data_IF_627731878335
#
_entry.id   IF_627731878335
#
_cell.length_a   1.000
_cell.length_b   1.000
_cell.length_c   1.000
_cell.angle_alpha   90.00
_cell.angle_beta   90.00
_cell.angle_gamma   90.00
#
_symmetry.space_group_name_H-M   'P 1'
#
loop_
_entity.id
_entity.type
_entity.pdbx_description
1 polymer ?
#
# COMPACT_ATOMS: atom_id res chain seq x y z
N UNK A 1 -7.90 7.63 -3.66
CA UNK A 1 -6.71 7.75 -4.23
C UNK A 1 -5.36 6.58 -3.80
N UNK A 2 -4.34 6.44 -4.29
CA UNK A 2 -3.68 5.65 -4.17
C UNK A 2 -2.38 6.55 -3.85
N UNK A 3 -1.37 6.36 -2.25
CA UNK A 3 -0.03 6.88 -2.19
C UNK A 3 1.03 5.84 -3.22
N UNK A 4 1.66 6.20 -3.69
CA UNK A 4 2.73 6.09 -4.17
C UNK A 4 4.50 6.85 -3.87
N UNK A 5 4.41 6.88 -2.99
CA UNK A 5 5.75 7.92 -1.83
C UNK A 5 7.26 7.13 -2.01
N UNK A 6 7.62 6.33 -3.24
CA UNK A 6 8.46 5.39 -3.79
C UNK A 6 10.10 6.65 -3.61
N UNK A 7 9.61 8.15 -4.49
CA UNK A 7 10.52 9.14 -4.06
C UNK A 7 11.02 9.71 -3.25
N UNK A 8 9.87 9.49 -2.06
CA UNK A 8 10.40 9.70 -0.87
C UNK A 8 10.86 8.78 0.69
N UNK A 9 11.08 7.36 -0.10
CA UNK A 9 11.32 7.22 0.70
C UNK A 9 12.93 7.21 1.37
N UNK A 10 12.78 7.30 2.43
CA UNK A 10 14.71 7.30 2.79
C UNK A 10 15.09 5.98 3.05
N UNK A 11 14.42 5.31 4.13
CA UNK A 11 14.76 3.83 4.56
C UNK A 11 13.90 3.02 5.38
N UNK A 12 13.66 2.05 5.57
CA UNK A 12 12.92 1.27 6.76
C UNK A 12 13.08 -0.03 7.31
N UNK A 13 12.47 -0.76 7.73
CA UNK A 13 12.51 -2.04 8.10
C UNK A 13 11.00 -2.69 8.13
N UNK A 14 10.86 -3.94 7.38
CA UNK A 14 9.74 -4.59 7.18
C UNK A 14 10.32 -6.37 7.63
N UNK A 15 9.47 -6.90 8.29
CA UNK A 15 9.38 -8.16 8.94
C UNK A 15 8.48 -9.34 9.05
N UNK A 16 8.25 -10.09 8.21
CA UNK A 16 7.40 -11.01 7.88
C UNK A 16 7.74 -12.51 8.40
N UNK A 17 8.98 -12.14 9.58
CA UNK A 17 9.27 -13.27 10.56
C UNK A 17 8.32 -14.87 10.93
N UNK A 18 6.96 -13.90 11.20
CA UNK A 18 6.04 -14.28 11.94
C UNK A 18 4.69 -14.56 10.99
N UNK A 19 4.78 -15.98 10.55
CA UNK A 19 3.86 -15.71 9.63
C UNK A 19 2.23 -15.22 9.59
N UNK A 20 1.91 -14.38 8.28
CA UNK A 20 0.21 -13.69 8.84
C UNK A 20 0.62 -12.44 9.11
N UNK A 21 1.63 -12.21 9.50
CA UNK A 21 1.70 -11.04 10.26
C UNK A 21 2.68 -9.80 9.15
N UNK A 22 2.75 -8.87 9.12
CA UNK A 22 3.74 -7.83 8.09
C UNK A 22 4.17 -6.60 9.13
N UNK A 23 5.00 -6.51 10.31
CA UNK A 23 5.39 -5.15 10.86
C UNK A 23 6.53 -4.49 10.85
N UNK A 24 6.77 -3.41 10.71
CA UNK A 24 7.82 -2.48 10.72
C UNK A 24 7.82 -0.71 10.68
N UNK A 25 8.86 -0.48 9.80
CA UNK A 25 8.73 0.61 9.99
C UNK A 25 9.23 1.17 8.86
N UNK A 26 8.71 2.50 8.23
CA UNK A 26 9.12 3.07 6.66
C UNK A 26 9.43 4.23 7.08
N UNK A 27 10.49 5.25 6.77
CA UNK A 27 10.58 7.08 6.66
C UNK A 27 10.39 7.54 5.21
N UNK A 28 9.90 8.46 5.34
CA UNK A 28 9.61 9.06 4.35
C UNK A 28 9.94 10.45 4.64
N UNK A 29 10.52 10.86 3.77
CA UNK A 29 11.49 12.61 3.15
C UNK A 29 10.09 13.38 2.89
N UNK A 30 10.52 14.39 3.95
CA UNK A 30 9.01 15.87 3.56
C UNK A 30 9.91 16.83 3.47
N UNK A 31 9.68 17.59 2.28
CA UNK A 31 10.29 19.14 2.04
C UNK A 31 10.03 20.06 2.63
N UNK A 32 11.35 20.54 3.90
CA UNK A 32 11.52 21.60 4.55
C UNK A 32 10.57 21.15 5.78
N UNK A 33 10.14 19.91 6.21
CA UNK A 33 9.66 19.25 7.44
C UNK A 33 10.80 18.21 8.02
N UNK A 34 11.11 17.77 9.27
CA UNK A 34 11.22 16.37 9.85
C UNK A 34 10.69 15.48 8.60
N UNK A 35 11.37 13.87 8.73
CA UNK A 35 10.76 13.20 8.18
C UNK A 35 9.73 12.23 8.79
N UNK A 36 8.74 12.06 8.02
CA UNK A 36 7.49 10.98 8.42
C UNK A 36 8.10 10.18 8.47
N UNK A 37 8.25 8.97 9.99
CA UNK A 37 8.05 7.97 10.17
C UNK A 37 6.39 7.07 10.15
N UNK A 38 6.59 6.12 9.41
CA UNK A 38 5.66 5.00 9.51
C UNK A 38 5.92 4.06 10.55
N UNK A 39 4.66 3.69 11.22
CA UNK A 39 4.74 2.24 11.83
C UNK A 39 3.70 1.21 10.68
N UNK A 40 4.05 -0.31 10.73
CA UNK A 40 3.22 -0.64 10.04
C UNK A 40 2.43 -2.03 10.72
N UNK A 41 1.50 -2.60 11.13
CA UNK A 41 0.80 -3.86 11.20
C UNK A 41 -0.07 -4.83 10.53
N UNK A 42 0.38 -5.40 9.37
CA UNK A 42 -0.61 -5.64 8.73
C UNK A 42 -0.87 -6.69 8.97
N UNK A 43 -1.70 -7.63 8.32
CA UNK A 43 -2.80 -9.00 8.23
C UNK A 43 -2.10 -9.44 6.97
N UNK A 44 -1.32 -10.60 6.97
CA UNK A 44 -1.02 -10.96 5.79
C UNK A 44 0.85 -11.49 5.47
N UNK A 45 1.23 -12.02 4.20
CA UNK A 45 3.01 -12.42 4.14
C UNK A 45 3.05 -12.03 2.91
N UNK A 46 4.43 -11.80 3.39
CA UNK A 46 5.53 -11.68 1.90
C UNK A 46 5.31 -12.68 0.69
N UNK A 47 5.51 -12.36 -0.59
CA UNK A 47 5.36 -13.51 -1.78
C UNK A 47 6.42 -14.74 -0.90
N UNK A 48 6.77 -15.60 -1.84
CA UNK A 48 7.05 -17.19 -1.69
C UNK A 48 8.85 -16.70 -1.86
N UNK A 49 9.11 -16.11 -2.42
CA UNK A 49 10.26 -15.29 -2.97
C UNK A 49 11.35 -14.88 -1.26
N UNK A 50 10.24 -14.40 -0.64
CA UNK A 50 11.00 -13.12 1.15
C UNK A 50 10.00 -13.88 1.85
N UNK A 51 9.01 -14.90 2.01
CA UNK A 51 8.29 -15.24 2.80
C UNK A 51 8.75 -15.78 4.46
N UNK A 52 9.03 -15.50 5.48
CA UNK A 52 10.00 -16.01 6.19
C UNK A 52 10.86 -15.16 6.62
N UNK A 53 11.05 -13.54 6.18
CA UNK A 53 12.36 -12.56 6.06
C UNK A 53 11.83 -11.51 6.62
N UNK A 54 13.67 -11.19 7.67
CA UNK A 54 13.20 -9.30 7.58
C UNK A 54 13.75 -8.65 6.41
N UNK A 55 13.04 -7.65 6.09
CA UNK A 55 13.71 -6.74 4.78
C UNK A 55 14.49 -5.26 4.77
N UNK A 56 15.39 -4.74 4.81
CA UNK A 56 15.61 -3.06 4.99
C UNK A 56 15.37 -2.83 3.77
N UNK A 57 14.81 -1.81 3.95
CA UNK A 57 14.87 -0.88 2.66
C UNK A 57 15.74 0.64 2.91
N UNK A 58 16.19 1.15 1.78
CA UNK A 58 17.01 2.17 1.56
C UNK A 58 16.76 2.91 0.07
N UNK A 59 16.96 4.40 0.12
CA UNK A 59 17.40 5.24 -0.82
C UNK A 59 18.15 5.69 -0.96
N UNK A 60 19.38 5.75 -1.73
CA UNK A 60 20.51 6.61 -1.67
C UNK A 60 20.40 8.02 -2.29
N UNK A 61 19.08 8.58 -2.62
CA UNK A 61 18.89 10.11 -3.05
C UNK A 61 16.99 10.17 -2.80
N UNK A 62 16.74 10.32 -1.76
CA UNK A 62 15.17 10.76 -1.61
C UNK A 62 15.20 11.67 -1.61
N UNK A 63 13.59 12.17 -2.49
CA UNK A 63 13.74 13.43 -2.91
C UNK A 63 11.83 13.14 -2.29
N UNK A 64 11.19 14.55 -2.37
CA UNK A 64 9.98 14.94 -2.09
C UNK A 64 9.08 14.77 -3.65
N UNK A 65 8.45 14.13 -3.96
CA UNK A 65 8.03 13.40 -5.20
C UNK A 65 7.12 14.91 -5.97
N UNK A 66 6.63 15.95 -4.88
CA UNK A 66 5.72 16.77 -5.41
C UNK A 66 6.79 17.75 -5.94
N UNK A 67 8.16 17.63 -5.94
CA UNK A 67 9.30 18.72 -6.58
C UNK A 67 8.77 18.26 -8.15
N UNK A 68 8.90 16.90 -8.36
CA UNK A 68 8.73 16.84 -10.02
C UNK A 68 7.32 16.68 -10.38
N UNK A 69 6.32 17.60 -9.97
CA UNK A 69 5.15 17.79 -10.37
C UNK A 69 4.83 19.49 -9.93
N UNK A 70 6.11 20.21 -9.56
CA UNK A 70 5.84 21.58 -9.16
C UNK A 70 4.76 22.06 -8.23
N UNK A 71 4.55 20.99 -6.86
CA UNK A 71 3.48 21.15 -5.97
C UNK A 71 3.82 21.53 -4.42
N UNK A 72 3.22 22.30 -4.10
CA UNK A 72 3.43 22.64 -2.62
C UNK A 72 3.25 21.88 -1.62
N UNK A 73 3.98 21.78 -0.49
CA UNK A 73 3.87 20.63 0.47
C UNK A 73 4.50 19.34 0.02
N UNK A 74 4.55 18.41 1.56
CA UNK A 74 4.97 17.30 0.76
C UNK A 74 3.99 16.23 0.43
N UNK A 75 4.68 15.60 -0.65
CA UNK A 75 3.59 14.03 -1.62
C UNK A 75 2.90 13.17 -0.25
N UNK A 76 3.69 12.77 0.64
CA UNK A 76 3.61 12.00 1.77
C UNK A 76 2.34 12.90 2.75
N UNK A 77 2.15 14.35 2.53
CA UNK A 77 1.03 15.13 3.87
C UNK A 77 -0.17 14.78 3.82
N UNK A 78 -0.44 13.96 4.97
CA UNK A 78 -1.57 13.26 4.93
C UNK A 78 -1.78 12.09 4.60
N UNK A 79 -0.58 11.36 4.93
CA UNK A 79 -0.06 9.73 5.40
C UNK A 79 -0.23 9.66 6.63
N UNK A 80 -0.86 8.77 7.58
CA UNK A 80 -0.78 8.33 8.47
C UNK A 80 0.72 8.26 9.35
N UNK A 81 1.10 8.02 10.50
CA UNK A 81 1.83 7.42 11.09
C UNK A 81 1.68 5.94 11.36
N UNK A 82 0.89 5.70 11.84
CA UNK A 82 0.23 4.26 12.00
C UNK A 82 -0.31 4.08 11.31
N UNK A 83 -0.16 2.46 10.43
CA UNK A 83 -0.39 1.53 9.33
C UNK A 83 -1.00 0.26 9.96
N UNK A 84 -2.18 0.17 10.26
CA UNK A 84 -2.94 -1.35 10.18
C UNK A 84 -3.93 -1.38 9.05
N UNK A 85 -4.03 -3.01 8.66
CA UNK A 85 -5.04 -3.23 7.58
C UNK A 85 -4.10 -4.34 7.15
N UNK A 86 -4.28 -4.28 5.26
CA UNK A 86 -3.94 -5.89 4.82
C UNK A 86 -2.36 -5.87 4.01
N UNK A 87 -1.73 -6.78 4.02
CA UNK A 87 -0.52 -6.62 3.12
C UNK A 87 -1.14 -6.87 1.68
N UNK A 88 -0.71 -6.21 0.88
CA UNK A 88 -0.71 -6.66 -0.52
C UNK A 88 0.03 -7.89 -1.14
N UNK A 89 0.27 -7.13 -2.55
CA UNK A 89 1.70 -7.90 -3.07
C UNK A 89 2.73 -6.95 -2.59
N UNK A 90 4.05 -8.22 -2.09
CA UNK A 90 5.23 -7.80 -0.72
C UNK A 90 6.28 -8.93 -2.03
N UNK A 91 7.17 -8.37 -2.53
CA UNK A 91 7.75 -9.68 -3.36
C UNK A 91 9.62 -8.05 -3.22
N UNK A 92 10.47 -9.54 -3.16
CA UNK A 92 12.08 -8.64 -3.95
C UNK A 92 11.96 -8.93 -5.43
N UNK A 93 11.17 -9.57 -6.30
CA UNK A 93 10.74 -9.73 -7.49
C UNK A 93 12.08 -10.99 -7.99
N UNK A 94 12.23 -12.00 -7.10
CA UNK A 94 13.27 -13.11 -7.25
C UNK A 94 12.20 -14.32 -7.60
N UNK A 95 12.73 -14.91 -8.73
CA UNK A 95 12.16 -16.10 -9.47
C UNK A 95 12.36 -17.21 -8.18
N UNK A 96 10.91 -18.16 -8.09
CA UNK A 96 10.54 -19.10 -7.74
C UNK A 96 10.53 -19.88 -8.57
N UNK A 97 11.02 -21.48 -8.65
CA UNK A 97 10.72 -22.44 -9.57
C UNK A 97 10.41 -21.75 -11.20
N UNK A 98 11.34 -20.52 -11.66
CA UNK A 98 10.70 -20.04 -12.75
C UNK A 98 10.33 -18.96 -13.10
N UNK A 99 9.25 -18.89 -12.27
CA UNK A 99 8.86 -17.30 -12.34
C UNK A 99 9.02 -16.60 -11.54
N UNK A 100 8.16 -15.04 -11.80
CA UNK A 100 8.62 -14.03 -10.50
C UNK A 100 6.86 -14.28 -9.82
N UNK A 101 6.72 -14.46 -8.60
CA UNK A 101 5.58 -14.21 -8.22
C UNK A 101 4.87 -13.38 -8.43
N UNK A 102 4.88 -12.17 -8.54
CA UNK A 102 4.37 -10.73 -8.50
C UNK A 102 4.77 -10.41 -9.87
N UNK A 103 6.22 -9.95 -10.04
CA UNK A 103 6.83 -8.78 -10.69
C UNK A 103 8.31 -9.22 -10.28
N UNK A 104 9.38 -8.62 -11.30
CA UNK A 104 10.65 -8.40 -11.36
C UNK A 104 12.02 -7.80 -10.78
N UNK A 105 10.64 -6.74 -9.96
CA UNK A 105 11.26 -5.73 -9.25
C UNK A 105 10.98 -6.16 -7.65
N UNK A 106 11.67 -5.26 -6.65
CA UNK A 106 11.23 -5.12 -5.46
C UNK A 106 9.72 -4.40 -5.49
N UNK A 107 8.55 -4.62 -4.99
CA UNK A 107 6.99 -4.56 -5.08
C UNK A 107 6.68 -4.87 -4.19
N UNK A 108 6.55 -3.66 -2.94
CA UNK A 108 5.35 -3.57 -1.60
C UNK A 108 4.43 -2.63 -1.69
N UNK A 109 3.29 -3.54 -1.10
CA UNK A 109 1.96 -2.88 -1.58
C UNK A 109 1.31 -3.25 -0.20
N UNK A 110 0.42 -2.38 0.68
CA UNK A 110 -0.50 -2.79 1.67
C UNK A 110 -1.58 -1.43 1.45
N UNK A 111 -2.81 -1.78 1.83
CA UNK A 111 -4.19 -1.44 2.19
C UNK A 111 -4.16 -0.83 3.24
N UNK A 112 -4.12 0.37 4.27
CA UNK A 112 -4.23 1.51 5.10
C UNK A 112 -6.02 1.54 5.07
N UNK A 113 -6.43 0.71 6.60
CA UNK A 113 -7.80 1.28 6.56
C UNK A 113 -7.78 2.85 6.76
N UNK A 114 -6.48 3.40 7.12
CA UNK A 114 -6.79 5.15 7.33
C UNK A 114 -6.60 5.64 5.62
N UNK A 115 -5.26 5.49 5.26
CA UNK A 115 -5.14 5.71 3.73
C UNK A 115 -5.26 5.54 2.54
N UNK A 116 -6.15 4.21 2.82
CA UNK A 116 -6.33 3.05 1.48
C UNK A 116 -5.17 2.77 1.07
N UNK A 117 -4.95 2.77 -0.20
CA UNK A 117 -3.63 1.64 -0.66
C UNK A 117 -2.31 2.50 -0.83
N UNK A 118 -1.41 2.31 -0.76
CA UNK A 118 0.06 2.67 -0.37
C UNK A 118 1.10 1.23 -1.54
N UNK A 119 1.75 2.38 -2.31
CA UNK A 119 2.76 1.34 -3.35
C UNK A 119 3.95 1.85 -3.12
N UNK A 120 5.13 0.89 -2.86
CA UNK A 120 6.28 0.97 -3.26
C UNK A 120 6.83 0.30 -4.41
N UNK A 121 7.68 1.11 -5.20
CA UNK A 121 8.15 0.16 -6.75
C UNK A 121 9.35 0.68 -6.71
N UNK A 122 10.24 -0.56 -6.21
CA UNK A 122 11.34 0.27 -5.74
C UNK A 122 12.86 -0.65 -6.73
N UNK A 123 14.04 -0.28 -6.97
CA UNK A 123 14.85 -0.49 -7.56
C UNK A 123 15.90 -1.46 -6.84
N UNK A 124 16.43 -2.64 -7.59
CA UNK A 124 17.00 -3.57 -6.88
C UNK A 124 17.69 -3.63 -5.65
N UNK A 125 18.27 -2.38 -5.65
CA UNK A 125 19.53 -2.03 -4.81
C UNK A 125 19.40 -1.35 -3.57
N UNK A 126 17.71 -1.13 -3.79
CA UNK A 126 17.15 -0.25 -2.51
C UNK A 126 16.17 -1.05 -1.28
N UNK A 127 16.71 -2.69 -2.00
CA UNK A 127 16.10 -3.72 -0.55
C UNK A 127 17.27 -4.60 -0.05
N UNK A 128 17.18 -5.05 0.80
CA UNK A 128 17.97 -6.25 1.20
C UNK A 128 17.18 -6.86 1.68
N UNK A 129 17.42 -8.27 1.83
CA UNK A 129 17.12 -9.29 3.01
C UNK A 129 18.42 -9.49 4.28
N UNK A 130 17.70 -9.06 5.41
CA UNK A 130 19.04 -8.62 6.32
C UNK A 130 18.49 -10.14 7.66
N UNK A 131 17.58 -10.79 7.71
CA UNK A 131 17.26 -12.10 8.02
C UNK A 131 16.44 -13.06 7.30
N UNK A 132 16.93 -14.17 6.71
CA UNK A 132 16.28 -15.33 5.96
C UNK A 132 16.24 -16.40 6.58
N UNK A 133 14.57 -16.96 7.17
CA UNK A 133 13.92 -17.52 7.78
C UNK A 133 13.30 -18.52 6.99
N UNK A 134 13.40 -18.43 5.37
CA UNK A 134 12.80 -19.27 4.70
C UNK A 134 12.67 -21.08 5.00
N UNK A 135 13.81 -21.25 4.95
CA UNK A 135 14.04 -22.56 5.49
C UNK A 135 12.77 -23.49 6.68
N UNK A 136 12.71 -22.27 7.65
CA UNK A 136 12.04 -22.38 8.89
C UNK A 136 10.69 -22.33 8.40
N UNK A 137 9.81 -21.56 7.50
CA UNK A 137 8.75 -21.54 7.47
C UNK A 137 7.90 -21.96 5.96
N UNK A 138 7.34 -23.24 6.40
CA UNK A 138 6.46 -24.08 5.84
C UNK A 138 5.88 -23.54 4.56
N UNK A 139 5.89 -23.98 2.72
CA UNK A 139 5.68 -23.21 1.90
C UNK A 139 3.64 -23.29 2.10
N UNK A 140 3.10 -22.49 1.56
CA UNK A 140 1.71 -22.16 1.74
C UNK A 140 1.27 -23.47 0.67
N UNK A 141 0.28 -24.11 0.77
CA UNK A 141 -0.32 -24.96 0.33
C UNK A 141 -0.96 -24.22 -0.92
N UNK A 142 -1.53 -25.14 -1.74
CA UNK A 142 -2.42 -24.43 -3.03
C UNK A 142 -3.17 -23.70 -2.71
N UNK A 143 -4.14 -24.17 -1.53
CA UNK A 143 -5.40 -24.01 -0.88
C UNK A 143 -5.08 -22.99 -0.05
N UNK A 144 -3.76 -22.20 0.83
CA UNK A 144 -3.70 -21.21 1.55
C UNK A 144 -3.42 -19.66 0.14
N UNK A 145 -2.58 -20.50 -0.96
CA UNK A 145 -2.26 -19.61 -1.59
C UNK A 145 -3.65 -18.71 -2.23
N UNK A 146 -4.45 -19.49 -3.03
CA UNK A 146 -5.45 -19.21 -3.03
C UNK A 146 -6.43 -18.25 -2.44
N UNK A 147 -6.29 -18.84 -0.85
CA UNK A 147 -6.77 -17.86 -0.04
C UNK A 147 -6.35 -16.51 0.26
N UNK A 148 -5.35 -16.52 0.24
CA UNK A 148 -4.39 -15.09 0.49
C UNK A 148 -4.54 -13.96 -1.00
N UNK A 149 -4.88 -15.26 -1.85
CA UNK A 149 -5.14 -13.94 -3.32
C UNK A 149 -6.20 -13.72 -3.04
N UNK A 150 -7.53 -14.52 -2.71
CA UNK A 150 -9.01 -14.12 -2.50
C UNK A 150 -8.64 -12.69 -1.94
N UNK A 151 -7.84 -13.03 -0.50
CA UNK A 151 -7.79 -11.71 0.40
C UNK A 151 -7.78 -10.49 -0.21
N UNK A 152 -5.96 -10.74 -1.18
CA UNK A 152 -6.11 -9.42 -1.38
C UNK A 152 -6.65 -8.59 -2.32
N UNK A 153 -7.42 -9.71 -3.16
CA UNK A 153 -8.82 -9.26 -4.52
C UNK A 153 -9.45 -8.34 -3.83
N UNK A 154 -10.13 -9.09 -2.58
CA UNK A 154 -10.86 -8.41 -1.46
C UNK A 154 -10.50 -7.14 -1.13
N UNK A 155 -9.62 -6.77 -0.53
CA UNK A 155 -8.90 -5.67 -0.41
C UNK A 155 -8.69 -4.57 -1.26
N UNK A 156 -8.30 -4.90 -2.68
CA UNK A 156 -8.24 -4.29 -3.85
C UNK A 156 -10.09 -3.67 -4.09
N UNK A 157 -10.83 -4.59 -3.78
CA UNK A 157 -12.62 -4.35 -4.34
C UNK A 157 -12.93 -3.38 -3.21
N UNK A 158 -12.49 -3.84 -2.23
CA UNK A 158 -12.99 -2.48 -0.79
C UNK A 158 -12.41 -1.39 -1.36
N UNK A 159 -10.97 -1.28 -1.43
CA UNK A 159 -10.26 0.25 -1.84
C UNK A 159 -11.14 0.82 -2.72
N UNK A 160 -11.20 0.43 -3.98
CA UNK A 160 -11.90 0.22 -5.41
C UNK A 160 -13.41 1.11 -4.59
N UNK A 161 -14.60 0.73 -4.18
CA UNK A 161 -15.62 0.59 -3.48
C UNK A 161 -15.47 2.20 -2.62
N UNK A 162 -14.46 2.18 -1.54
CA UNK A 162 -14.21 3.20 -1.02
C UNK A 162 -13.56 4.15 -2.05
N UNK A 163 -13.58 4.28 -3.20
CA UNK A 163 -12.79 5.28 -4.06
C UNK A 163 -14.09 5.77 -4.98
N UNK A 164 -14.66 5.18 -5.42
CA UNK A 164 -16.26 5.31 -5.76
C UNK A 164 -17.22 6.51 -4.89
N UNK A 165 -17.20 5.99 -3.58
CA UNK A 165 -18.22 6.45 -2.64
C UNK A 165 -17.71 7.85 -2.04
N UNK A 166 -16.62 7.98 -2.18
CA UNK A 166 -16.04 9.33 -1.75
C UNK A 166 -15.95 9.91 -2.62
N UNK A 167 -15.85 9.67 -4.17
CA UNK A 167 -15.92 10.28 -5.35
C UNK A 167 -17.32 10.61 -5.48
N UNK A 168 -18.50 10.15 -5.19
CA UNK A 168 -19.93 10.75 -5.14
C UNK A 168 -19.90 11.86 -3.98
N UNK A 169 -19.66 11.39 -2.73
CA UNK A 169 -19.74 12.57 -2.19
C UNK A 169 -18.72 13.60 -2.08
N UNK A 170 -17.81 13.90 -2.95
CA UNK A 170 -17.30 14.76 -2.92
C UNK A 170 -18.32 15.77 -4.51
N UNK A 171 -18.48 15.02 -5.16
CA UNK A 171 -19.06 15.06 -6.39
C UNK A 171 -20.22 16.43 -6.27
N UNK A 172 -21.08 16.65 -5.53
CA UNK A 172 -21.70 17.27 -4.61
C UNK A 172 -23.35 17.94 -5.17
N UNK A 173 -23.58 17.03 -6.74
CA UNK A 173 -24.60 16.69 -6.88
C UNK A 173 -25.95 16.40 -6.23
N UNK A 174 -26.68 17.56 -5.21
CA UNK A 174 -28.09 17.38 -4.64
C UNK A 174 -28.85 16.88 -6.40
N UNK A 175 -29.76 15.62 -5.85
CA UNK A 175 -30.46 14.94 -6.75
C UNK A 175 -31.91 16.43 -7.11
N UNK A 176 -31.76 17.14 -7.72
CA UNK A 176 -32.70 18.03 -8.47
C UNK A 176 -34.18 17.15 -7.86
N UNK A 177 -34.62 17.17 -6.42
CA UNK A 177 -36.14 17.24 -6.75
C UNK A 177 -36.79 17.99 -7.50
N UNK A 178 -37.74 17.09 -9.12
CA UNK A 178 -38.32 17.57 -9.24
C UNK A 178 -39.88 18.29 -8.97
N UNK A 179 -39.67 19.59 -8.21
CA UNK A 179 -41.08 20.19 -8.19
C UNK A 179 -41.82 19.99 -8.99
N UNK A 180 -43.15 19.25 -9.06
CA UNK A 180 -43.74 19.58 -9.92
C UNK A 180 -44.50 20.63 -9.44
N UNK A 181 -44.78 21.76 -9.55
CA UNK A 181 -45.45 22.88 -9.90
C UNK A 181 -47.20 22.60 -10.09
N UNK A 182 -47.71 21.56 -9.45
CA UNK A 182 -49.28 21.72 -9.44
C UNK A 182 -49.69 23.40 -9.57
N UNK A 183 -50.67 23.69 -10.59
CA UNK A 183 -51.29 24.64 -10.57
C UNK A 183 -52.77 24.53 -9.76
N UNK A 184 -53.15 25.86 -9.12
CA UNK A 184 -54.03 25.62 -8.75
C UNK A 184 -55.48 25.61 -9.31
N UNK A 185 -56.66 25.32 -8.77
CA UNK A 185 -58.27 24.57 -8.81
C UNK A 185 -58.79 25.82 -7.92
N UNK A 186 -58.79 26.66 -8.15
CA UNK A 186 -59.84 27.73 -7.86
C UNK A 186 -61.18 28.37 -8.57
N UNK A 187 -61.73 27.40 -8.74
CA UNK A 187 -63.52 27.75 -9.14
C UNK A 187 -64.13 27.33 -9.98
#
# INVERSE_FOLDING_TARGET
>A
MAFRPYENLIDGELDNTTSGRVTGWIRFYRKGKEPLKVTLDLEGDFHEDIRGTKIRLTNPEPKDRNESFEREGSYVDGLSEKQAGEAGDITAGLEVNGKYPYTDYPYIEWYSEINGRVVLELDPSQMEIVEDRRAEVAPLSEGEKKEAQIKKDQAMMNFMKDLVNNARESSGKRPIGVIVSGKPEAK
#
